data_IF_341491955272
#
_entry.id   IF_341491955272
#
_cell.length_a   1.000
_cell.length_b   1.000
_cell.length_c   1.000
_cell.angle_alpha   90.00
_cell.angle_beta   90.00
_cell.angle_gamma   90.00
#
_symmetry.space_group_name_H-M   'P 1'
#
loop_
_entity.id
_entity.type
_entity.pdbx_description
1 polymer ?
#
# COMPACT_ATOMS: atom_id res chain seq x y z
N UNK A 1 21.90 20.77 16.17
CA UNK A 1 21.17 20.30 15.24
C UNK A 1 21.03 18.56 15.18
N UNK A 2 20.02 18.20 15.16
CA UNK A 2 19.57 16.75 15.10
C UNK A 2 20.20 15.87 14.16
N UNK A 3 21.02 14.91 14.25
CA UNK A 3 21.13 14.37 12.76
C UNK A 3 20.26 12.87 12.67
N UNK A 4 19.73 13.36 11.61
CA UNK A 4 18.83 12.27 11.14
C UNK A 4 19.61 11.36 9.92
N UNK A 5 19.46 10.31 11.26
CA UNK A 5 19.66 8.63 10.42
C UNK A 5 18.81 8.18 9.72
N UNK A 6 19.41 7.74 8.17
CA UNK A 6 18.76 7.25 7.41
C UNK A 6 17.82 5.71 8.14
N UNK A 7 16.42 5.72 7.78
CA UNK A 7 15.29 4.77 7.96
C UNK A 7 15.80 3.65 7.02
N UNK A 8 16.57 2.25 7.15
CA UNK A 8 16.60 1.62 6.35
C UNK A 8 15.59 0.56 6.50
N UNK A 9 15.06 0.12 5.42
CA UNK A 9 13.58 -1.01 5.43
C UNK A 9 14.56 -2.64 6.25
N UNK A 10 13.78 -3.25 7.40
CA UNK A 10 14.48 -4.64 7.44
C UNK A 10 14.52 -5.54 6.39
N UNK A 11 15.26 -6.14 6.79
CA UNK A 11 15.96 -7.58 5.71
C UNK A 11 15.44 -8.68 6.48
N UNK A 12 14.35 -9.27 5.41
CA UNK A 12 14.20 -10.63 6.13
C UNK A 12 14.44 -11.32 4.79
N UNK A 13 14.88 -12.26 5.75
CA UNK A 13 15.89 -13.79 5.16
C UNK A 13 14.83 -14.66 4.04
N UNK A 14 15.13 -14.65 2.45
CA UNK A 14 13.68 -15.45 1.68
C UNK A 14 12.77 -14.42 2.05
N UNK A 15 13.15 -13.41 1.90
CA UNK A 15 11.92 -12.38 1.00
C UNK A 15 11.57 -12.48 -0.56
N UNK A 16 10.82 -12.96 -0.76
CA UNK A 16 10.39 -13.15 -2.82
C UNK A 16 10.32 -12.37 -3.20
N UNK A 17 10.18 -10.90 -3.12
CA UNK A 17 9.77 -9.49 -3.82
C UNK A 17 10.02 -8.59 -2.44
N UNK A 18 10.77 -7.50 -3.12
CA UNK A 18 11.01 -6.30 -1.99
C UNK A 18 10.04 -5.54 -2.55
N UNK A 19 8.69 -5.69 -3.14
CA UNK A 19 7.06 -5.17 -3.22
C UNK A 19 6.33 -5.92 -3.00
N UNK A 20 4.72 -5.92 -2.33
CA UNK A 20 4.34 -7.05 -2.57
C UNK A 20 3.46 -7.46 -4.09
N UNK A 21 2.91 -8.34 -4.20
CA UNK A 21 2.20 -8.77 -5.64
C UNK A 21 1.43 -8.11 -6.22
N UNK A 22 0.77 -7.24 -5.20
CA UNK A 22 -0.47 -5.58 -5.56
C UNK A 22 -0.27 -4.84 -4.95
N UNK A 23 -0.36 -3.75 -4.82
CA UNK A 23 -0.02 -1.99 -4.22
C UNK A 23 -1.11 -2.24 -3.29
N UNK A 24 -2.30 -2.75 -3.29
CA UNK A 24 -3.64 -2.81 -2.31
C UNK A 24 -3.18 -3.52 -1.10
N UNK A 25 -2.67 -4.17 -1.44
CA UNK A 25 -1.65 -4.99 0.06
C UNK A 25 -0.55 -4.12 0.84
N UNK A 26 -0.14 -3.00 0.46
CA UNK A 26 0.39 -1.56 1.11
C UNK A 26 -0.62 -1.15 1.67
N UNK A 27 -2.23 -1.21 1.15
CA UNK A 27 -3.06 -0.51 2.08
C UNK A 27 -3.80 -1.35 3.30
N UNK A 28 -4.01 -0.89 4.33
CA UNK A 28 -4.14 -1.70 5.70
C UNK A 28 -5.62 -1.90 5.67
N UNK A 29 -5.93 -3.27 6.08
CA UNK A 29 -7.36 -3.91 6.08
C UNK A 29 -8.21 -2.78 6.30
N UNK A 30 -8.18 -1.93 7.29
CA UNK A 30 -9.06 -0.56 8.00
C UNK A 30 -8.88 0.29 7.33
N UNK A 31 -8.01 0.84 6.45
CA UNK A 31 -7.98 1.63 5.96
C UNK A 31 -9.32 2.34 4.72
N UNK A 32 -9.58 3.60 5.39
CA UNK A 32 -11.14 3.50 4.27
C UNK A 32 -11.10 3.77 2.86
N UNK A 33 -9.62 4.52 2.04
CA UNK A 33 -9.68 4.45 0.24
C UNK A 33 -10.31 3.20 0.05
N UNK A 34 -9.99 2.13 0.79
CA UNK A 34 -10.56 0.87 -0.08
C UNK A 34 -11.97 0.77 -0.10
N UNK A 35 -13.06 1.44 0.60
CA UNK A 35 -14.27 1.80 0.40
C UNK A 35 -14.49 2.80 -0.59
N UNK A 36 -13.90 3.64 -0.88
CA UNK A 36 -14.19 4.81 -1.98
C UNK A 36 -13.40 4.49 -2.63
N UNK A 37 -12.36 3.28 -2.88
CA UNK A 37 -12.17 2.71 -4.60
C UNK A 37 -13.42 1.92 -5.15
N UNK A 38 -13.68 0.90 -4.02
CA UNK A 38 -14.96 0.49 -4.42
C UNK A 38 -16.03 1.00 -4.91
N UNK A 39 -16.73 1.82 -3.90
CA UNK A 39 -17.80 2.67 -4.63
C UNK A 39 -17.32 3.25 -6.29
N UNK A 40 -16.29 3.49 -6.39
CA UNK A 40 -15.91 4.31 -7.98
C UNK A 40 -15.90 3.31 -8.80
N UNK A 41 -15.17 2.49 -8.55
CA UNK A 41 -15.80 0.91 -9.40
C UNK A 41 -17.06 0.88 -9.61
N UNK A 42 -17.93 0.82 -8.43
CA UNK A 42 -19.34 0.09 -8.66
C UNK A 42 -20.14 1.57 -9.27
N UNK A 43 -19.32 2.42 -9.67
CA UNK A 43 -20.66 4.00 -10.47
C UNK A 43 -19.97 3.55 -11.73
N UNK A 44 -20.95 2.91 -12.73
CA UNK A 44 -20.74 3.11 -14.26
C UNK A 44 -20.81 4.07 -14.86
N UNK A 45 -19.73 4.68 -15.08
CA UNK A 45 -19.23 6.14 -15.72
C UNK A 45 -19.71 6.04 -17.40
N UNK A 46 -20.00 5.37 -17.72
CA UNK A 46 -19.81 4.62 -19.23
C UNK A 46 -21.16 5.52 -19.43
N UNK A 47 -21.73 6.82 -19.98
CA UNK A 47 -22.52 7.50 -20.71
C UNK A 47 -21.99 7.90 -21.95
#
# INVERSE_FOLDING_TARGET
MSRKLPNFKPYYQHQFMAFPPTFDELIPQDHPVRIIDQVINSINIDG
#
